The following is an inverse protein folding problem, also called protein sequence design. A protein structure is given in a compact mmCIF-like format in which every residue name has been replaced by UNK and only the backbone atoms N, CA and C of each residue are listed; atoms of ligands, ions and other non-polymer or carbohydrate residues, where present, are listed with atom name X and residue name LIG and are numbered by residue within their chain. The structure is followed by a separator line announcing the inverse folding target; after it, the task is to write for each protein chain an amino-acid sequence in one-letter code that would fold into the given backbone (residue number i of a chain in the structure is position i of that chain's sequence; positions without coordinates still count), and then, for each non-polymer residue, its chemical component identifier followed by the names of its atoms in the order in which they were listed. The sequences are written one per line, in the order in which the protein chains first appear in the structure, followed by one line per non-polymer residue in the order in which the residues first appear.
data_IF_688622350736
#
_entry.id   IF_688622350736
#
_cell.length_a   1.000
_cell.length_b   1.000
_cell.length_c   1.000
_cell.angle_alpha   90.00
_cell.angle_beta   90.00
_cell.angle_gamma   90.00
#
_symmetry.space_group_name_H-M   'P 1'
#
loop_
_entity.id
_entity.type
_entity.pdbx_description
1 polymer ?
#
# COMPACT_ATOMS: atom_id res chain seq x y z
N UNK A 1 -22.02 -3.69 -23.57
CA UNK A 1 -21.37 -4.86 -22.77
C UNK A 1 -22.12 -4.86 -21.41
N UNK A 2 -21.76 -3.92 -20.26
CA UNK A 2 -22.15 -3.79 -18.98
C UNK A 2 -23.94 -4.30 -18.66
N UNK A 3 -24.53 -3.63 -20.05
CA UNK A 3 -26.21 -3.96 -19.82
C UNK A 3 -26.71 -5.55 -19.83
N UNK A 4 -25.69 -6.23 -20.93
CA UNK A 4 -25.93 -7.48 -21.52
C UNK A 4 -25.25 -8.65 -20.10
N UNK A 5 -24.62 -7.77 -19.17
CA UNK A 5 -23.97 -9.20 -17.94
C UNK A 5 -25.64 -9.07 -17.09
N UNK A 6 -26.42 -9.65 -17.28
CA UNK A 6 -27.69 -10.16 -15.93
C UNK A 6 -26.72 -10.87 -15.48
N UNK A 7 -27.27 -10.71 -13.92
CA UNK A 7 -26.53 -11.37 -12.58
C UNK A 7 -25.08 -10.89 -11.80
N UNK A 8 -25.01 -10.07 -12.33
CA UNK A 8 -23.30 -9.66 -11.65
C UNK A 8 -23.73 -9.29 -10.34
N UNK A 9 -22.82 -10.26 -9.37
CA UNK A 9 -22.66 -9.83 -7.86
C UNK A 9 -21.94 -8.89 -7.91
N UNK A 10 -20.52 -8.25 -8.16
CA UNK A 10 -20.09 -7.64 -8.08
C UNK A 10 -18.52 -7.04 -9.36
N UNK A 11 -18.09 -6.29 -9.78
CA UNK A 11 -17.15 -6.20 -10.68
C UNK A 11 -15.89 -6.29 -9.91
N UNK A 12 -14.54 -5.96 -10.56
CA UNK A 12 -13.54 -5.58 -10.06
C UNK A 12 -12.04 -5.27 -11.13
N UNK A 13 -12.33 -4.28 -10.85
CA UNK A 13 -10.95 -3.84 -12.32
C UNK A 13 -10.12 -3.58 -11.25
N UNK A 14 -8.99 -4.35 -12.42
CA UNK A 14 -7.37 -4.61 -11.70
C UNK A 14 -6.54 -4.38 -12.85
N UNK A 15 -5.63 -2.99 -12.48
CA UNK A 15 -4.31 -2.90 -13.50
C UNK A 15 -4.91 -2.82 -14.81
N UNK A 16 -6.20 -2.48 -15.28
CA UNK A 16 -6.94 -2.47 -16.89
C UNK A 16 -6.14 -0.88 -17.45
N UNK A 17 -5.45 -1.16 -18.36
CA UNK A 17 -4.75 0.00 -18.95
C UNK A 17 -5.98 0.77 -20.02
N UNK A 18 -6.80 0.26 -20.31
CA UNK A 18 -7.61 0.37 -21.33
C UNK A 18 -9.04 1.35 -20.70
N UNK A 19 -8.60 1.12 -19.18
CA UNK A 19 -9.35 1.85 -18.45
C UNK A 19 -9.86 3.84 -18.74
N UNK A 20 -10.53 3.75 -19.95
CA UNK A 20 -10.92 4.61 -20.19
C UNK A 20 -12.04 5.76 -19.94
N UNK A 21 -12.66 6.78 -20.72
CA UNK A 21 -13.82 7.79 -20.24
C UNK A 21 -14.59 7.24 -21.00
N UNK A 22 -14.81 6.83 -22.53
CA UNK A 22 -15.65 5.74 -22.86
C UNK A 22 -16.16 4.37 -22.10
N UNK A 23 -15.66 3.86 -21.66
CA UNK A 23 -16.00 2.63 -20.75
C UNK A 23 -16.38 2.92 -19.29
N UNK A 24 -15.81 3.63 -18.59
CA UNK A 24 -15.93 4.65 -17.47
C UNK A 24 -17.85 5.31 -17.65
N UNK A 25 -17.94 6.01 -18.78
CA UNK A 25 -19.25 6.97 -18.92
C UNK A 25 -20.17 5.57 -19.54
N UNK A 26 -19.68 4.39 -20.01
CA UNK A 26 -20.57 3.26 -19.99
C UNK A 26 -21.34 2.86 -18.60
N UNK A 27 -20.52 2.42 -17.79
CA UNK A 27 -20.55 2.41 -16.38
C UNK A 27 -21.49 2.86 -15.95
N UNK A 28 -21.60 4.66 -15.91
CA UNK A 28 -22.27 5.79 -15.08
C UNK A 28 -23.65 5.33 -15.56
N UNK A 29 -23.80 5.20 -17.21
CA UNK A 29 -25.01 5.20 -17.65
C UNK A 29 -25.71 3.66 -17.32
N UNK A 30 -25.44 3.06 -16.86
CA UNK A 30 -25.97 1.98 -16.35
C UNK A 30 -27.26 2.22 -15.02
N UNK A 31 -28.70 1.96 -15.65
CA UNK A 31 -29.38 1.91 -14.76
C UNK A 31 -29.97 1.08 -13.80
N UNK A 32 -29.21 -0.55 -14.17
CA UNK A 32 -28.94 -1.80 -13.33
C UNK A 32 -28.40 -0.78 -12.21
N UNK A 33 -28.18 -1.65 -10.63
CA UNK A 33 -26.79 -1.70 -9.55
C UNK A 33 -26.41 -2.32 -10.71
N UNK A 34 -24.55 -1.30 -9.83
CA UNK A 34 -23.37 -1.07 -10.38
C UNK A 34 -22.43 -1.76 -9.27
N UNK A 35 -22.01 -2.70 -8.51
CA UNK A 35 -21.43 -2.65 -7.22
C UNK A 35 -19.69 -2.86 -7.93
N UNK A 36 -19.03 -2.05 -7.85
CA UNK A 36 -17.17 -1.48 -7.65
C UNK A 36 -17.03 -2.27 -6.91
N UNK A 37 -16.65 -3.43 -6.26
CA UNK A 37 -15.55 -4.04 -5.19
C UNK A 37 -14.50 -4.13 -5.12
N UNK A 38 -13.57 -3.62 -6.33
CA UNK A 38 -12.12 -3.55 -6.52
C UNK A 38 -12.13 -2.86 -7.62
N UNK A 39 -11.17 -2.03 -7.17
CA UNK A 39 -10.58 -0.79 -7.96
C UNK A 39 -8.44 -0.55 -7.74
N UNK A 40 -7.84 -1.22 -8.68
CA UNK A 40 -6.51 -0.99 -8.78
C UNK A 40 -6.22 -0.10 -10.23
N UNK A 41 -5.58 1.23 -10.05
CA UNK A 41 -5.46 1.56 -11.19
C UNK A 41 -3.81 1.86 -11.01
N UNK A 42 -3.57 1.46 -12.78
CA UNK A 42 -2.59 1.27 -13.40
C UNK A 42 -1.73 2.76 -13.86
N UNK A 43 -0.68 3.19 -13.15
CA UNK A 43 -0.05 4.74 -13.66
C UNK A 43 -0.33 4.76 -15.12
N UNK A 44 -0.07 4.03 -16.05
CA UNK A 44 -0.52 4.26 -17.64
C UNK A 44 -2.10 4.13 -17.76
N UNK A 45 -2.85 4.27 -17.05
CA UNK A 45 -4.07 4.00 -17.42
C UNK A 45 -4.40 5.79 -17.49
N UNK A 46 -5.36 5.85 -18.60
CA UNK A 46 -6.14 7.11 -18.97
C UNK A 46 -7.22 7.94 -18.54
N UNK A 47 -6.22 8.48 -17.40
CA UNK A 47 -7.51 8.76 -16.15
C UNK A 47 -7.69 9.63 -16.28
N UNK A 48 -9.13 10.34 -16.07
CA UNK A 48 -10.00 12.01 -16.16
C UNK A 48 -10.76 12.18 -15.03
N UNK A 49 -11.64 13.21 -14.76
CA UNK A 49 -12.55 13.22 -13.97
C UNK A 49 -13.77 12.48 -14.35
N UNK A 50 -13.72 11.89 -15.33
CA UNK A 50 -14.76 10.63 -15.52
C UNK A 50 -14.47 9.57 -14.60
N UNK A 51 -13.25 9.27 -13.91
CA UNK A 51 -12.74 8.36 -12.62
C UNK A 51 -13.64 8.86 -11.37
N UNK A 52 -13.42 10.37 -11.50
CA UNK A 52 -14.07 11.04 -9.99
C UNK A 52 -15.59 10.60 -9.93
N UNK A 53 -16.68 10.61 -11.24
CA UNK A 53 -17.95 10.14 -11.03
C UNK A 53 -17.89 8.67 -11.08
N UNK A 54 -17.10 7.32 -11.37
CA UNK A 54 -17.19 6.46 -10.97
C UNK A 54 -16.99 5.80 -10.15
N UNK A 55 -15.75 6.81 -9.18
CA UNK A 55 -15.74 6.85 -7.76
C UNK A 55 -17.50 7.34 -6.75
N UNK A 56 -17.60 8.76 -7.04
CA UNK A 56 -18.98 8.53 -7.05
C UNK A 56 -19.98 7.54 -6.51
N UNK A 57 -20.13 7.30 -8.10
CA UNK A 57 -21.15 5.63 -8.33
C UNK A 57 -21.01 5.08 -7.42
N UNK A 58 -19.73 4.63 -7.30
CA UNK A 58 -19.56 2.95 -6.56
C UNK A 58 -18.82 3.07 -5.54
N UNK A 59 -18.54 4.32 -4.65
CA UNK A 59 -17.71 4.45 -3.52
C UNK A 59 -18.21 3.67 -2.51
N UNK A 60 -19.43 3.44 -2.15
CA UNK A 60 -20.35 3.17 -1.12
C UNK A 60 -19.99 1.14 -1.06
N UNK A 61 -19.89 0.67 -2.40
CA UNK A 61 -19.33 -0.73 -2.58
C UNK A 61 -18.07 -1.44 -2.61
N UNK A 62 -16.70 -0.15 -2.95
CA UNK A 62 -15.31 -0.06 -2.77
C UNK A 62 -14.91 -0.54 -1.81
N UNK A 63 -14.30 -1.76 -2.05
CA UNK A 63 -13.78 -2.62 -0.58
C UNK A 63 -12.27 -2.48 -0.67
N UNK A 64 -11.52 -2.35 -2.16
CA UNK A 64 -10.20 -2.76 -2.30
C UNK A 64 -9.96 -1.45 -3.28
N UNK A 65 -8.95 -0.55 -2.83
CA UNK A 65 -8.22 0.34 -3.69
C UNK A 65 -7.15 0.22 -3.75
N UNK A 66 -6.56 0.34 -4.72
CA UNK A 66 -4.93 1.20 -5.25
C UNK A 66 -4.64 1.78 -6.45
N UNK A 67 -3.39 2.89 -6.25
CA UNK A 67 -3.60 3.71 -7.29
C UNK A 67 -1.89 4.11 -7.41
N UNK A 68 -1.17 3.92 -8.57
CA UNK A 68 0.03 4.53 -8.93
C UNK A 68 0.25 6.59 -8.90
N UNK A 69 0.42 6.51 -8.14
CA UNK A 69 0.39 8.15 -8.22
C UNK A 69 1.31 8.30 -8.84
N UNK A 70 2.62 8.06 -9.27
CA UNK A 70 3.48 8.06 -10.01
C UNK A 70 3.33 10.07 -11.49
N UNK A 71 4.44 10.04 -11.88
CA UNK A 71 4.58 10.82 -12.88
C UNK A 71 3.37 11.11 -13.92
N UNK A 72 2.44 10.01 -13.99
CA UNK A 72 1.73 10.64 -15.65
C UNK A 72 0.11 11.23 -14.67
N UNK A 73 0.04 11.85 -13.86
CA UNK A 73 -0.75 11.88 -13.52
C UNK A 73 -0.73 14.01 -12.89
N UNK A 74 -1.73 14.72 -13.13
CA UNK A 74 -1.24 15.84 -12.68
C UNK A 74 -1.57 15.87 -11.16
N UNK A 75 -1.29 17.05 -10.27
CA UNK A 75 -1.15 17.31 -9.16
C UNK A 75 -2.71 17.45 -8.59
N UNK A 76 -3.31 18.30 -9.68
CA UNK A 76 -4.88 18.58 -8.51
C UNK A 76 -5.64 17.04 -9.51
N UNK A 77 -5.21 16.47 -9.91
CA UNK A 77 -6.52 15.24 -10.22
C UNK A 77 -5.89 13.71 -9.03
N UNK A 78 -4.34 13.64 -8.85
CA UNK A 78 -3.90 13.16 -7.43
C UNK A 78 -4.87 13.27 -6.27
N UNK A 79 -5.10 15.24 -6.37
CA UNK A 79 -5.50 14.99 -4.99
C UNK A 79 -7.08 15.08 -5.14
N UNK A 80 -7.96 15.10 -6.04
CA UNK A 80 -9.38 14.80 -6.34
C UNK A 80 -9.59 13.93 -6.50
N UNK A 81 -8.68 12.80 -6.77
CA UNK A 81 -9.09 10.92 -6.73
C UNK A 81 -8.53 10.83 -5.27
N UNK A 82 -8.06 11.32 -4.02
CA UNK A 82 -8.04 10.79 -2.45
C UNK A 82 -9.28 11.60 -1.96
N UNK A 83 -9.50 12.92 -2.47
CA UNK A 83 -10.86 13.55 -1.88
C UNK A 83 -12.06 12.86 -2.47
N UNK A 84 -12.19 12.19 -3.41
CA UNK A 84 -13.23 11.43 -3.52
C UNK A 84 -13.06 9.99 -2.99
N UNK A 85 -11.87 9.24 -2.80
CA UNK A 85 -12.45 8.20 -1.95
C UNK A 85 -12.45 8.35 -0.74
N UNK A 86 -12.16 9.39 0.30
CA UNK A 86 -12.20 9.82 1.65
C UNK A 86 -13.71 10.57 1.31
N UNK A 87 -14.44 10.82 0.45
CA UNK A 87 -15.64 11.38 0.73
C UNK A 87 -16.49 10.76 0.18
N UNK A 88 -16.19 9.76 -0.82
CA UNK A 88 -17.17 8.34 -1.07
C UNK A 88 -17.05 7.00 -0.50
N UNK A 89 -16.02 6.83 -0.48
CA UNK A 89 -15.35 5.39 0.30
C UNK A 89 -15.38 5.30 2.00
N UNK A 90 -16.12 5.98 2.30
CA UNK A 90 -15.63 6.21 4.59
C UNK A 90 -16.29 4.75 4.95
N UNK A 91 -15.29 4.46 5.34
CA UNK A 91 -15.59 2.66 6.40
C UNK A 91 -15.45 1.71 4.87
N UNK A 92 -15.43 2.10 3.87
CA UNK A 92 -15.58 0.87 2.97
C UNK A 92 -14.21 0.46 2.88
N UNK A 93 -13.09 0.73 2.57
CA UNK A 93 -11.82 0.24 1.91
C UNK A 93 -11.41 -0.89 3.33
N UNK A 94 -11.59 -2.17 2.90
CA UNK A 94 -10.79 -2.82 3.81
C UNK A 94 -8.96 -3.10 2.85
N UNK A 95 -8.85 -2.79 1.69
CA UNK A 95 -7.05 -2.93 1.14
C UNK A 95 -7.12 -1.49 0.68
N UNK A 96 -6.35 -0.97 1.23
CA UNK A 96 -4.99 0.21 0.55
C UNK A 96 -3.89 -0.20 0.02
N UNK A 97 -3.91 0.32 -1.13
CA UNK A 97 -2.63 0.08 -1.87
C UNK A 97 -2.08 1.83 -3.13
N UNK A 98 -0.82 1.96 -1.97
CA UNK A 98 -0.25 3.01 -2.62
C UNK A 98 0.78 3.09 -3.45
N UNK A 99 1.37 3.54 -4.76
CA UNK A 99 2.72 3.63 -4.92
C UNK A 99 2.95 4.68 -5.64
N UNK A 100 4.04 5.35 -5.47
CA UNK A 100 4.80 6.96 -5.60
C UNK A 100 4.24 7.65 -5.15
N UNK A 101 3.69 7.78 -3.68
CA UNK A 101 3.22 8.65 -3.03
C UNK A 101 4.84 9.62 -2.52
N UNK A 102 3.89 11.21 -3.65
CA UNK A 102 4.87 12.56 -3.13
C UNK A 102 4.63 13.82 -2.16
N UNK A 103 5.28 14.14 -1.69
CA UNK A 103 5.22 15.36 -0.44
C UNK A 103 4.09 15.83 -0.64
N UNK A 104 3.67 15.94 -1.75
CA UNK A 104 2.31 17.28 -2.05
C UNK A 104 1.20 16.75 -1.80
N UNK A 105 0.93 15.14 -1.94
CA UNK A 105 -0.38 14.12 -1.45
C UNK A 105 -0.12 13.33 -0.39
N UNK A 106 0.77 13.07 0.17
CA UNK A 106 1.49 12.50 1.71
C UNK A 106 0.50 12.55 2.97
N UNK A 107 -0.33 13.79 3.18
CA UNK A 107 -0.77 14.12 4.34
C UNK A 107 -2.58 14.00 3.71
N UNK A 108 -2.84 13.94 2.53
CA UNK A 108 -4.09 13.27 1.86
C UNK A 108 -4.23 12.03 2.02
N UNK A 109 -3.16 11.09 2.08
CA UNK A 109 -3.06 9.62 2.62
C UNK A 109 -2.93 9.44 3.48
N UNK A 110 -2.29 10.29 4.50
CA UNK A 110 -3.00 9.75 6.06
C UNK A 110 -4.71 10.23 6.15
N UNK A 111 -5.08 11.08 5.30
CA UNK A 111 -6.01 11.80 6.02
C UNK A 111 -7.72 10.42 5.75
N UNK A 112 -6.57 10.16 4.33
CA UNK A 112 -7.23 8.43 4.04
C UNK A 112 -7.19 7.50 4.77
N UNK A 113 -5.82 7.01 5.30
CA UNK A 113 -5.90 6.19 6.28
C UNK A 113 -6.51 6.13 7.27
N UNK A 114 -6.81 7.48 8.10
CA UNK A 114 -7.75 7.79 8.88
C UNK A 114 -9.06 7.61 8.88
N UNK A 115 -9.65 8.29 7.79
CA UNK A 115 -10.72 7.93 7.29
C UNK A 115 -11.61 6.64 7.31
N UNK A 116 -10.92 5.56 6.72
CA UNK A 116 -10.88 4.23 6.50
C UNK A 116 -10.25 3.54 7.63
N UNK A 117 -10.10 3.85 8.89
CA UNK A 117 -8.90 3.10 10.07
C UNK A 117 -10.19 1.84 10.52
N UNK A 118 -11.53 2.27 10.60
CA UNK A 118 -12.57 1.01 11.00
C UNK A 118 -12.53 -0.34 10.16
N UNK A 119 -12.32 -0.42 8.80
CA UNK A 119 -12.29 -1.01 7.94
C UNK A 119 -11.04 -1.47 7.51
N UNK A 120 -9.97 -0.78 7.71
CA UNK A 120 -8.82 -1.41 6.84
C UNK A 120 -7.93 -2.47 7.51
N UNK A 121 -7.86 -3.70 6.51
CA UNK A 121 -7.17 -4.69 6.95
C UNK A 121 -6.14 -4.80 6.52
N UNK A 122 -5.68 -4.16 5.38
CA UNK A 122 -4.62 -4.95 4.68
C UNK A 122 -3.73 -3.70 3.91
N UNK A 123 -2.82 -2.93 4.36
CA UNK A 123 -1.90 -2.16 4.15
C UNK A 123 -0.79 -2.16 3.19
N UNK A 124 -0.65 -1.56 1.95
CA UNK A 124 0.83 -1.14 1.01
C UNK A 124 0.82 0.33 0.59
N UNK A 125 2.19 0.31 1.00
CA UNK A 125 3.04 2.06 0.79
C UNK A 125 4.08 1.68 -0.09
N UNK A 126 3.90 1.71 -1.09
CA UNK A 126 5.31 1.95 -1.58
C UNK A 126 5.56 3.30 -1.95
N UNK A 127 7.11 3.51 -1.98
CA UNK A 127 7.06 5.02 -2.23
C UNK A 127 7.85 5.45 -3.88
N UNK A 128 8.25 3.75 -4.24
CA UNK A 128 8.73 3.55 -5.38
C UNK A 128 7.99 3.30 -6.15
N UNK A 129 8.30 3.95 -7.62
CA UNK A 129 7.69 2.92 -8.55
C UNK A 129 8.87 2.46 -9.55
N UNK A 130 8.43 1.17 -9.94
CA UNK A 130 9.48 0.68 -10.76
C UNK A 130 9.32 1.27 -11.87
N UNK A 131 8.84 2.59 -12.36
CA UNK A 131 9.40 3.04 -13.73
C UNK A 131 9.76 4.90 -12.89
N UNK A 132 10.05 4.88 -11.72
CA UNK A 132 10.88 6.14 -11.72
C UNK A 132 12.50 6.38 -10.88
N UNK A 133 13.04 7.37 -12.05
CA UNK A 133 14.37 8.07 -10.98
C UNK A 133 14.33 8.49 -9.72
N UNK A 134 14.92 7.84 -8.85
CA UNK A 134 14.77 8.16 -7.17
C UNK A 134 15.43 9.62 -7.84
N UNK A 135 13.85 11.07 -7.14
CA UNK A 135 14.78 12.06 -7.08
C UNK A 135 14.92 12.74 -5.49
N UNK A 136 15.56 13.44 -5.27
CA UNK A 136 16.01 14.09 -3.50
C UNK A 136 14.50 14.35 -3.04
N UNK A 137 13.52 14.57 -3.60
CA UNK A 137 12.26 15.04 -3.00
C UNK A 137 11.38 13.98 -2.35
N UNK A 138 12.41 13.09 -3.06
CA UNK A 138 11.08 11.03 -2.11
C UNK A 138 11.83 11.40 -0.68
N UNK A 139 13.30 11.67 -0.32
CA UNK A 139 13.34 11.67 1.10
C UNK A 139 13.02 12.24 2.27
N UNK A 140 12.31 12.83 1.96
CA UNK A 140 11.62 14.16 2.79
C UNK A 140 9.74 12.96 2.90
N UNK A 141 9.78 12.55 1.77
CA UNK A 141 8.71 11.91 1.82
C UNK A 141 8.80 11.05 2.82
N UNK A 142 9.68 9.61 2.74
CA UNK A 142 10.29 8.66 3.78
C UNK A 142 10.11 8.85 4.92
N UNK A 143 10.94 10.47 5.38
CA UNK A 143 10.68 10.32 6.77
C UNK A 143 9.45 10.91 7.18
N UNK A 144 8.38 11.82 6.28
CA UNK A 144 7.41 12.06 6.76
C UNK A 144 6.17 10.91 6.84
N UNK A 145 6.41 9.81 6.11
CA UNK A 145 5.59 8.59 6.21
C UNK A 145 5.77 7.68 7.49
N UNK A 146 7.37 7.61 7.98
CA UNK A 146 7.77 6.42 9.05
C UNK A 146 7.24 7.78 10.47
N UNK A 147 7.25 8.93 10.63
CA UNK A 147 6.89 10.13 11.53
C UNK A 147 5.94 10.01 11.97
N UNK A 148 4.66 9.57 10.80
CA UNK A 148 3.12 9.85 11.29
C UNK A 148 2.51 8.65 11.17
N UNK A 149 2.77 7.29 10.21
CA UNK A 149 1.80 6.56 9.65
C UNK A 149 1.61 5.98 11.06
N UNK A 150 2.58 5.79 12.05
CA UNK A 150 2.23 4.84 13.29
C UNK A 150 0.93 5.13 13.85
N UNK A 151 0.35 6.20 13.90
CA UNK A 151 -0.25 7.26 14.33
C UNK A 151 -2.23 7.03 13.79
N UNK A 152 -1.94 6.93 12.66
CA UNK A 152 -2.94 6.96 11.57
C UNK A 152 -3.41 5.18 11.20
N UNK A 153 -2.18 4.81 12.15
CA UNK A 153 -2.75 2.95 11.66
C UNK A 153 -3.78 1.96 12.50
N UNK A 154 -4.99 1.40 12.41
CA UNK A 154 -6.11 0.53 13.08
C UNK A 154 -4.91 0.29 13.96
N UNK A 155 -6.04 -0.22 15.47
CA UNK A 155 -5.19 -1.12 15.79
C UNK A 155 -5.15 -2.58 15.88
N UNK A 156 -5.47 -3.21 14.67
CA UNK A 156 -5.01 -4.58 14.12
C UNK A 156 -5.17 -4.17 12.59
N UNK A 157 -4.02 -4.85 11.99
CA UNK A 157 -3.63 -5.08 10.80
C UNK A 157 -3.64 -6.57 10.19
N UNK A 158 -4.36 -6.87 9.50
CA UNK A 158 -3.65 -8.49 8.62
C UNK A 158 -2.51 -8.08 7.78
N UNK A 159 -2.51 -7.40 7.00
CA UNK A 159 -1.59 -6.54 6.71
C UNK A 159 -0.69 -5.48 6.47
N UNK A 160 0.30 -5.21 6.50
CA UNK A 160 1.23 -4.20 6.76
C UNK A 160 2.40 -4.55 5.90
N UNK A 161 2.70 -3.65 4.35
CA UNK A 161 3.80 -3.94 3.67
C UNK A 161 4.20 -2.17 3.18
N UNK A 162 5.39 -2.27 3.45
CA UNK A 162 6.47 -1.23 3.73
C UNK A 162 7.05 -1.54 2.44
N UNK A 163 7.66 -0.40 1.49
CA UNK A 163 8.44 -0.45 0.29
C UNK A 163 9.03 0.93 0.40
N UNK A 164 9.91 1.36 1.16
CA UNK A 164 10.73 2.53 1.25
C UNK A 164 11.83 2.75 1.36
N UNK A 165 12.80 3.45 1.32
CA UNK A 165 14.37 4.42 1.68
C UNK A 165 14.29 4.61 3.24
N UNK A 166 14.11 3.99 4.32
CA UNK A 166 14.34 3.53 5.72
C UNK A 166 15.37 4.33 6.39
N UNK A 167 15.47 5.12 7.19
CA UNK A 167 16.73 6.46 8.29
C UNK A 167 16.15 5.44 9.84
N UNK A 168 17.33 4.73 10.55
CA UNK A 168 16.58 3.95 11.57
C UNK A 168 16.30 5.11 12.43
N UNK A 169 16.25 6.35 12.46
CA UNK A 169 16.21 7.21 13.82
C UNK A 169 14.28 7.82 13.46
N UNK A 170 13.83 7.61 12.09
CA UNK A 170 12.52 7.81 12.00
C UNK A 170 11.73 6.57 11.76
N UNK A 171 12.45 5.18 12.00
CA UNK A 171 11.67 4.30 11.76
C UNK A 171 11.48 3.42 13.53
N UNK A 172 12.56 3.91 14.37
CA UNK A 172 12.44 3.81 15.70
C UNK A 172 10.94 4.53 15.98
N UNK A 173 10.50 5.76 15.51
CA UNK A 173 9.63 6.62 15.71
C UNK A 173 8.49 6.03 15.16
N UNK A 174 8.19 5.58 14.22
CA UNK A 174 7.38 4.78 13.64
C UNK A 174 6.78 3.66 14.61
N UNK A 175 7.89 3.07 14.79
CA UNK A 175 7.69 1.77 15.81
C UNK A 175 7.04 1.63 17.22
N UNK A 176 7.78 3.32 17.82
CA UNK A 176 7.08 4.06 18.88
C UNK A 176 5.61 4.22 18.75
N UNK A 177 5.36 5.20 17.92
CA UNK A 177 4.17 5.77 17.89
C UNK A 177 3.02 4.66 17.01
N UNK A 178 3.54 3.33 16.49
CA UNK A 178 2.56 2.30 16.18
C UNK A 178 2.26 0.90 17.83
N UNK A 179 2.70 1.83 18.66
CA UNK A 179 3.24 0.33 19.82
C UNK A 179 1.82 -0.12 19.88
N UNK A 180 0.75 0.24 19.97
CA UNK A 180 -0.78 -0.30 20.07
C UNK A 180 -1.27 -1.06 18.92
N UNK A 181 -0.58 -1.17 17.99
CA UNK A 181 -0.95 -1.72 16.44
C UNK A 181 -0.44 -3.41 16.44
N UNK A 182 -1.41 -4.13 16.53
CA UNK A 182 -0.79 -5.34 15.69
C UNK A 182 -0.95 -5.67 14.62
N UNK A 183 0.29 -6.25 13.95
CA UNK A 183 0.22 -6.41 12.76
C UNK A 183 0.39 -8.44 12.45
N UNK A 184 -0.71 -8.99 11.82
CA UNK A 184 -1.01 -10.40 11.56
C UNK A 184 0.69 -10.54 10.70
N UNK A 185 0.76 -9.75 9.48
CA UNK A 185 1.78 -9.72 8.35
C UNK A 185 2.72 -8.86 8.28
N UNK A 186 3.94 -8.25 8.42
CA UNK A 186 4.76 -7.25 9.03
C UNK A 186 5.96 -7.36 7.25
N UNK A 187 5.54 -6.83 6.22
CA UNK A 187 6.83 -6.68 5.32
C UNK A 187 7.56 -5.36 4.90
N UNK A 188 8.76 -5.58 4.86
CA UNK A 188 9.66 -4.17 5.07
C UNK A 188 10.80 -4.97 4.01
N UNK A 189 10.44 -3.79 3.10
CA UNK A 189 11.82 -3.47 1.86
C UNK A 189 12.45 -2.28 2.16
N UNK A 190 13.43 -1.93 2.99
CA UNK A 190 14.15 -0.86 3.03
C UNK A 190 15.44 -0.97 2.04
N UNK A 191 14.97 0.27 0.92
CA UNK A 191 15.85 0.08 -0.03
C UNK A 191 17.14 1.00 0.61
N UNK A 192 17.01 1.99 1.68
CA UNK A 192 18.49 2.92 2.22
C UNK A 192 19.65 1.78 2.25
N UNK A 193 19.21 0.74 2.81
CA UNK A 193 20.40 -0.10 3.41
C UNK A 193 20.50 -0.10 5.17
N UNK A 194 20.48 1.18 5.42
CA UNK A 194 20.71 1.21 7.10
C UNK A 194 20.02 -0.18 7.91
N UNK A 195 20.43 -0.28 9.06
CA UNK A 195 20.36 -2.02 9.62
C UNK A 195 19.38 -1.22 10.58
N UNK A 196 18.06 -1.91 10.43
CA UNK A 196 16.87 -1.72 10.79
C UNK A 196 16.67 -2.94 12.07
N UNK A 197 17.24 -4.12 11.91
CA UNK A 197 17.30 -5.13 12.41
C UNK A 197 17.24 -5.15 14.65
N UNK A 198 17.74 -4.39 14.89
CA UNK A 198 18.08 -3.74 16.13
C UNK A 198 16.89 -3.46 16.64
N UNK A 199 16.18 -2.58 15.55
CA UNK A 199 14.64 -2.23 16.26
C UNK A 199 13.55 -3.06 16.10
N UNK A 200 13.88 -3.94 14.86
CA UNK A 200 12.67 -4.90 14.97
C UNK A 200 12.62 -5.99 15.87
N UNK A 201 13.90 -6.52 16.46
CA UNK A 201 14.31 -7.00 17.64
C UNK A 201 13.53 -6.73 19.43
N UNK A 202 13.51 -5.22 19.04
CA UNK A 202 13.50 -4.52 20.06
C UNK A 202 11.83 -4.35 20.61
N UNK A 203 11.57 -3.73 19.52
CA UNK A 203 9.76 -3.34 19.25
C UNK A 203 9.04 -4.08 18.80
N UNK A 204 9.39 -5.32 18.09
CA UNK A 204 8.34 -5.65 17.25
C UNK A 204 8.91 -7.60 18.13
N UNK A 205 9.97 -7.84 17.80
CA UNK A 205 10.06 -9.37 18.01
C UNK A 205 9.64 -9.29 20.01
N UNK A 206 10.63 -8.47 20.62
CA UNK A 206 10.60 -8.56 22.17
C UNK A 206 9.19 -8.27 22.57
N UNK A 207 8.08 -7.40 21.99
CA UNK A 207 6.82 -7.25 22.38
C UNK A 207 6.04 -8.26 21.52
N UNK A 208 6.05 -8.80 20.11
CA UNK A 208 5.52 -9.92 20.21
C UNK A 208 4.17 -9.40 19.22
N UNK A 209 4.58 -8.66 18.56
CA UNK A 209 3.61 -7.56 17.96
C UNK A 209 3.19 -8.05 16.45
N UNK A 210 3.98 -9.20 16.19
CA UNK A 210 3.64 -9.66 14.76
C UNK A 210 3.71 -11.15 14.85
N UNK A 211 3.17 -11.96 13.67
CA UNK A 211 3.20 -13.42 13.50
C UNK A 211 4.16 -14.10 11.97
N UNK A 212 3.74 -13.18 11.64
CA UNK A 212 4.93 -13.34 10.41
C UNK A 212 5.64 -11.83 9.86
N UNK A 213 6.89 -12.16 9.75
CA UNK A 213 8.14 -11.37 9.36
C UNK A 213 8.60 -11.04 7.74
N UNK A 214 8.32 -10.27 6.86
CA UNK A 214 9.51 -10.37 5.91
C UNK A 214 10.09 -9.25 5.80
N UNK A 215 11.76 -9.01 5.74
CA UNK A 215 12.96 -8.22 5.42
C UNK A 215 13.35 -8.56 4.60
N UNK A 216 13.28 -7.54 3.52
CA UNK A 216 14.57 -6.58 2.64
C UNK A 216 15.49 -6.13 2.65
N UNK A 217 16.66 -5.98 2.88
CA UNK A 217 17.50 -4.73 2.80
C UNK A 217 17.97 -4.46 1.79
N UNK A 218 17.89 -3.48 0.69
CA UNK A 218 18.69 -2.93 -0.62
C UNK A 218 20.08 -2.28 -0.11
N UNK A 219 21.12 -2.06 -0.58
CA UNK A 219 22.26 -1.50 -0.10
C UNK A 219 23.31 -1.41 -1.80
N UNK A 220 23.60 -0.18 -1.95
CA UNK A 220 24.46 -0.17 -3.07
C UNK A 220 26.29 -0.75 -3.19
N UNK A 221 26.14 -1.29 -3.79
CA UNK A 221 27.97 -2.19 -3.74
C UNK A 221 28.78 -0.58 -4.22
N UNK A 222 29.68 -0.49 -3.40
CA UNK A 222 30.82 0.73 -3.57
C UNK A 222 31.07 0.41 -5.01
N UNK A 223 31.42 -0.53 -5.52
CA UNK A 223 32.36 -0.41 -6.90
C UNK A 223 31.63 -0.94 -8.48
N UNK A 224 30.51 -0.96 -8.47
CA UNK A 224 29.60 -0.24 -9.72
C UNK A 224 28.81 0.10 -9.63
N UNK A 225 27.77 0.77 -8.51
CA UNK A 225 26.29 1.12 -8.15
C UNK A 225 25.13 -0.33 -8.63
N UNK A 226 25.44 -1.29 -8.84
CA UNK A 226 24.95 -2.13 -8.51
C UNK A 226 24.42 -2.69 -7.29
N UNK A 227 23.05 -2.93 -7.13
CA UNK A 227 22.15 -2.88 -5.34
C UNK A 227 22.42 -4.35 -5.33
N UNK A 228 22.92 -4.72 -3.96
CA UNK A 228 22.67 -6.36 -3.14
C UNK A 228 21.64 -5.85 -2.73
N UNK A 229 20.96 -7.24 -2.29
CA UNK A 229 19.67 -7.58 -1.43
C UNK A 229 20.51 -8.45 -0.42
N UNK A 230 20.08 -7.80 0.90
CA UNK A 230 20.13 -9.04 1.91
C UNK A 230 19.22 -9.39 2.83
N UNK A 231 18.49 -10.79 2.27
CA UNK A 231 17.08 -10.98 3.11
C UNK A 231 17.18 -11.44 4.60
N UNK A 232 16.12 -11.37 5.22
CA UNK A 232 16.21 -11.83 6.70
C UNK A 232 16.24 -13.31 6.50
N UNK A 233 15.40 -13.75 5.88
CA UNK A 233 14.63 -15.18 5.52
C UNK A 233 16.02 -16.16 5.80
N UNK A 234 16.92 -15.72 4.71
CA UNK A 234 18.34 -16.11 4.61
C UNK A 234 19.65 -16.24 5.38
N UNK A 235 19.28 -15.95 7.04
CA UNK A 235 20.18 -15.11 7.58
C UNK A 235 19.23 -16.52 8.94
N UNK A 236 20.08 -17.81 8.71
CA UNK A 236 19.34 -19.06 9.68
C UNK A 236 19.44 -18.60 11.20
N UNK A 237 20.19 -17.91 11.57
CA UNK A 237 20.47 -17.45 12.96
C UNK A 237 19.94 -16.35 13.62
N UNK A 238 19.58 -15.74 12.69
CA UNK A 238 18.19 -14.94 13.07
C UNK A 238 17.15 -15.30 12.70
N UNK A 239 16.68 -15.99 12.19
CA UNK A 239 15.58 -16.72 11.54
C UNK A 239 15.02 -17.77 12.93
N UNK A 240 16.00 -18.64 13.51
CA UNK A 240 15.91 -19.13 14.41
C UNK A 240 16.08 -18.74 15.95
N UNK A 241 16.19 -17.34 16.32
CA UNK A 241 15.87 -16.44 16.81
C UNK A 241 14.68 -16.08 17.36
N UNK A 242 14.14 -15.40 15.88
CA UNK A 242 12.59 -14.95 16.12
C UNK A 242 11.65 -16.18 16.03
N UNK A 243 11.89 -17.51 15.47
CA UNK A 243 11.23 -18.72 15.82
C UNK A 243 10.68 -18.76 17.31
N UNK A 244 11.74 -18.38 18.40
CA UNK A 244 12.10 -18.45 19.58
C UNK A 244 10.89 -17.60 19.98
N UNK A 245 10.46 -16.82 19.64
CA UNK A 245 9.21 -15.47 20.21
C UNK A 245 7.87 -15.68 19.14
N UNK A 246 7.72 -17.30 17.94
CA UNK A 246 6.54 -17.70 17.69
C UNK A 246 6.58 -16.43 16.86
N UNK A 247 7.95 -16.06 15.79
CA UNK A 247 7.74 -15.28 14.77
C UNK A 247 8.37 -15.88 13.39
N UNK A 248 7.14 -16.43 12.61
CA UNK A 248 7.63 -17.42 11.35
C UNK A 248 8.19 -15.73 10.53
N UNK A 249 9.00 -16.26 10.12
CA UNK A 249 10.23 -15.66 9.32
C UNK A 249 9.82 -16.07 7.57
N UNK A 250 9.57 -15.43 7.02
CA UNK A 250 9.20 -15.42 5.49
C UNK A 250 10.00 -15.17 4.33
N UNK A 251 10.00 -15.73 2.84
CA UNK A 251 10.65 -14.81 2.22
C UNK A 251 9.68 -13.56 2.00
N UNK A 252 10.06 -12.41 1.07
CA UNK A 252 9.70 -11.06 1.01
C UNK A 252 8.95 -11.52 0.24
N UNK A 253 9.36 -11.30 -1.41
CA UNK A 253 8.84 -11.68 -2.69
C UNK A 253 7.33 -12.93 -2.70
N UNK A 254 7.81 -13.93 -1.81
CA UNK A 254 6.51 -14.90 -1.74
C UNK A 254 5.54 -14.44 -0.84
N UNK A 255 5.55 -13.36 -0.02
CA UNK A 255 5.08 -12.73 0.99
C UNK A 255 4.17 -11.74 0.03
N UNK A 256 4.60 -11.16 -1.15
CA UNK A 256 3.66 -9.97 -1.54
C UNK A 256 2.31 -10.73 -1.61
N UNK A 257 1.22 -9.37 -1.60
CA UNK A 257 -0.20 -9.92 -2.11
C UNK A 257 0.07 -9.93 -3.58
N UNK A 258 -0.65 -10.74 -4.45
CA UNK A 258 -0.59 -11.17 -5.75
C UNK A 258 -2.22 -10.47 -5.63
N UNK A 259 -2.40 -9.26 -6.59
CA UNK A 259 -3.91 -8.83 -6.77
C UNK A 259 -4.87 -9.76 -7.46
N UNK A 260 -4.30 -10.75 -8.51
CA UNK A 260 -5.22 -10.71 -8.99
C UNK A 260 -5.86 -12.88 -8.36
N UNK A 261 -4.58 -12.77 -7.26
CA UNK A 261 -4.91 -13.97 -6.44
C UNK A 261 -5.86 -13.80 -5.52
N UNK A 262 -5.16 -12.84 -5.18
CA UNK A 262 -5.95 -12.16 -3.94
C UNK A 262 -7.68 -12.17 -4.41
N UNK A 263 -8.23 -11.43 -4.97
CA UNK A 263 -9.02 -10.76 -5.94
C UNK A 263 -9.84 -12.41 -5.48
N UNK A 264 -9.57 -12.79 -6.42
CA UNK A 264 -10.08 -14.79 -6.66
C UNK A 264 -10.45 -15.20 -5.47
N UNK A 265 -9.96 -14.79 -4.61
CA UNK A 265 -10.55 -15.50 -2.79
C UNK A 265 -11.33 -14.73 -2.34
N UNK A 266 -11.64 -13.49 -2.60
CA UNK A 266 -12.56 -12.91 -1.62
C UNK A 266 -13.90 -12.76 -2.09
#
# INVERSE_FOLDING_TARGET
IFEQLNVLESVHIIYCLFLNISIIQQIISLTKPFKLKSLFINGRSQIDESLLLLLQKSGSYLENFGCRFGLNYSLPLKQQILESIIRYCKNSIKFLRTYGVERQIIYLVFNLIENIKQSLNYLSINVIDDDLVVSNDNKECNSIILQNLGQALPSRLEYLDLNLPIKASDFEIFLKSSQDTFIEKLLINNTDGQDILPYIKEYIMKKKRVKYLAIINSFERSDDGTYDHKELFSLKDEVNEFELYNIRVQNYYDSLINMYKFIKKI
#
